data_IF_399553522983
#
_entry.id   IF_399553522983
#
_cell.length_a   1.000
_cell.length_b   1.000
_cell.length_c   1.000
_cell.angle_alpha   90.00
_cell.angle_beta   90.00
_cell.angle_gamma   90.00
#
_symmetry.space_group_name_H-M   'P 1'
#
loop_
_entity.id
_entity.type
_entity.pdbx_description
1 polymer ?
#
# COMPACT_ATOMS: atom_id res chain seq x y z
N UNK A 1 12.95 -9.19 29.35
CA UNK A 1 12.42 -8.84 29.41
C UNK A 1 12.26 -8.43 27.85
N UNK A 2 12.22 -8.78 27.52
CA UNK A 2 11.78 -8.61 26.61
C UNK A 2 11.59 -8.81 25.71
N UNK A 3 11.29 -8.50 25.45
CA UNK A 3 11.13 -8.50 24.50
C UNK A 3 11.14 -8.68 24.02
N UNK A 4 10.81 -8.58 23.46
CA UNK A 4 10.70 -9.16 22.49
C UNK A 4 9.97 -9.66 21.96
N UNK A 5 10.41 -9.98 21.98
CA UNK A 5 9.52 -10.53 21.06
C UNK A 5 8.69 -9.53 20.18
N UNK A 6 8.16 -8.49 20.23
CA UNK A 6 7.48 -7.88 19.46
C UNK A 6 8.52 -7.36 17.99
N UNK A 7 9.43 -8.09 17.86
CA UNK A 7 10.80 -8.01 16.66
C UNK A 7 9.92 -8.57 15.52
N UNK A 8 8.75 -9.74 15.56
CA UNK A 8 8.02 -9.73 14.04
C UNK A 8 6.66 -8.75 13.74
N UNK A 9 6.80 -8.02 14.76
CA UNK A 9 5.62 -6.86 14.73
C UNK A 9 6.24 -5.57 14.15
N UNK A 10 5.00 -4.99 12.79
CA UNK A 10 5.30 -3.49 12.49
C UNK A 10 4.72 -2.64 12.93
N UNK A 11 4.89 -2.20 14.07
CA UNK A 11 4.56 -0.94 14.39
C UNK A 11 3.52 -0.39 13.34
N UNK A 12 2.89 0.64 13.78
CA UNK A 12 1.95 1.38 13.03
C UNK A 12 2.77 3.06 12.64
N UNK A 13 2.77 3.62 11.68
CA UNK A 13 3.64 4.40 11.49
C UNK A 13 2.43 5.96 11.36
N UNK A 14 1.39 5.38 10.44
CA UNK A 14 0.45 6.52 9.71
C UNK A 14 -0.79 6.39 10.70
N UNK A 15 -1.50 7.17 10.13
CA UNK A 15 -2.80 7.55 10.70
C UNK A 15 -4.02 7.42 9.51
N UNK A 16 -3.58 7.79 8.50
CA UNK A 16 -4.47 7.66 7.40
C UNK A 16 -4.02 7.20 6.24
N UNK A 17 -4.90 6.58 5.27
CA UNK A 17 -4.10 6.27 3.98
C UNK A 17 -3.30 6.78 3.11
N UNK A 18 -4.04 8.33 3.42
CA UNK A 18 -3.46 9.19 2.46
C UNK A 18 -1.71 9.52 2.86
N UNK A 19 -1.79 9.27 4.43
CA UNK A 19 -0.24 9.27 5.11
C UNK A 19 0.58 8.46 3.94
N UNK A 20 -0.36 7.05 4.06
CA UNK A 20 0.49 5.42 3.81
C UNK A 20 0.97 5.99 2.59
N UNK A 21 -0.09 6.31 1.30
CA UNK A 21 0.37 6.42 0.25
C UNK A 21 1.61 7.37 -0.29
N UNK A 22 1.42 8.45 0.16
CA UNK A 22 2.10 9.52 0.15
C UNK A 22 3.56 8.96 0.56
N UNK A 23 3.63 8.38 1.52
CA UNK A 23 5.28 7.72 1.87
C UNK A 23 5.65 6.51 1.31
N UNK A 24 4.90 5.63 0.98
CA UNK A 24 5.31 4.27 0.65
C UNK A 24 4.73 3.92 -1.06
N UNK A 25 4.01 5.03 -1.49
CA UNK A 25 3.12 4.37 -2.63
C UNK A 25 3.77 5.87 -4.16
N UNK A 26 3.31 6.75 -3.56
CA UNK A 26 2.94 7.46 -4.60
C UNK A 26 4.79 8.12 -5.44
N UNK A 27 5.76 7.57 -4.81
CA UNK A 27 7.33 7.65 -5.66
C UNK A 27 6.99 6.84 -6.60
N UNK A 28 6.29 6.11 -6.59
CA UNK A 28 6.42 4.92 -8.00
C UNK A 28 5.35 4.98 -8.69
N UNK A 29 4.44 5.27 -7.93
CA UNK A 29 2.82 4.93 -8.62
C UNK A 29 2.20 6.73 -9.01
N UNK A 30 2.91 7.37 -8.53
CA UNK A 30 2.43 9.25 -8.84
C UNK A 30 1.48 9.68 -7.94
N UNK A 31 1.46 11.05 -7.60
CA UNK A 31 0.90 11.51 -6.57
C UNK A 31 -0.59 11.71 -6.85
N UNK A 32 -1.07 11.30 -8.32
CA UNK A 32 -2.44 11.51 -8.57
C UNK A 32 -2.76 10.27 -9.09
N UNK A 33 -1.99 8.68 -8.60
CA UNK A 33 -1.93 7.90 -9.15
C UNK A 33 -2.00 7.28 -10.71
N UNK A 34 -1.33 8.35 -11.04
CA UNK A 34 -1.29 8.20 -12.78
C UNK A 34 0.32 6.98 -13.34
N UNK A 35 0.72 6.94 -12.31
CA UNK A 35 1.51 5.80 -12.69
C UNK A 35 2.87 6.66 -13.18
N UNK A 36 4.31 6.24 -12.64
CA UNK A 36 5.95 6.42 -13.20
C UNK A 36 6.54 4.96 -13.16
N UNK A 37 7.68 5.18 -12.70
CA UNK A 37 7.93 3.35 -12.05
C UNK A 37 7.53 2.04 -12.01
N UNK A 38 6.22 2.49 -10.88
CA UNK A 38 4.88 1.82 -11.29
C UNK A 38 3.41 2.09 -12.09
N UNK A 39 2.84 0.86 -12.60
CA UNK A 39 1.75 1.17 -12.64
C UNK A 39 0.65 2.59 -11.92
N UNK A 40 0.18 3.27 -13.08
CA UNK A 40 -1.01 4.18 -12.69
C UNK A 40 -2.19 2.69 -11.63
N UNK A 41 -2.25 3.84 -11.10
CA UNK A 41 -3.51 3.25 -9.83
C UNK A 41 -5.24 3.59 -9.71
N UNK A 42 -5.13 4.52 -10.75
CA UNK A 42 -6.65 4.75 -11.42
C UNK A 42 -7.38 4.23 -11.33
N UNK A 43 -8.88 4.50 -11.58
CA UNK A 43 -10.05 3.87 -11.88
C UNK A 43 -10.13 3.53 -13.04
N UNK A 44 -8.43 3.48 -14.25
CA UNK A 44 -8.70 2.95 -15.19
C UNK A 44 -7.62 1.83 -15.45
N UNK A 45 -7.36 1.69 -14.33
CA UNK A 45 -6.08 1.07 -14.32
C UNK A 45 -6.38 -0.42 -13.76
N UNK A 46 -5.32 -1.53 -14.60
CA UNK A 46 -5.84 -2.88 -14.70
C UNK A 46 -6.61 -3.06 -13.02
N UNK A 47 -5.55 -2.38 -12.07
CA UNK A 47 -5.75 -3.21 -10.58
C UNK A 47 -6.84 -3.06 -10.44
N UNK A 48 -7.52 -2.00 -10.29
CA UNK A 48 -8.52 -0.80 -10.08
C UNK A 48 -10.13 -2.16 -10.21
N UNK A 49 -10.13 -3.33 -10.71
CA UNK A 49 -11.20 -4.28 -11.41
C UNK A 49 -10.67 -5.60 -10.42
N UNK A 50 -9.66 -5.18 -9.69
CA UNK A 50 -8.93 -6.70 -8.79
C UNK A 50 -9.62 -6.01 -7.31
N UNK A 51 -9.85 -7.50 -6.86
CA UNK A 51 -10.37 -7.72 -5.01
C UNK A 51 -9.82 -7.58 -4.68
N UNK A 52 -9.79 -6.88 -3.12
CA UNK A 52 -9.31 -6.66 -1.98
C UNK A 52 -7.77 -7.22 -1.51
N UNK A 53 -8.29 -8.91 -1.91
CA UNK A 53 -7.87 -9.62 -1.61
C UNK A 53 -5.54 -9.87 -2.48
N UNK A 54 -6.41 -9.40 -3.60
CA UNK A 54 -5.26 -8.88 -4.31
C UNK A 54 -4.15 -8.01 -4.19
N UNK A 55 -4.93 -6.91 -4.04
CA UNK A 55 -4.46 -5.36 -2.82
C UNK A 55 -3.28 -5.86 -1.95
N UNK A 56 -4.17 -6.39 -1.30
CA UNK A 56 -2.99 -6.94 0.37
C UNK A 56 -2.08 -7.87 -0.28
N UNK A 57 -2.32 -8.66 -1.02
CA UNK A 57 -0.95 -9.44 -1.42
C UNK A 57 0.28 -8.77 -1.78
N UNK A 58 -0.50 -8.20 -2.84
CA UNK A 58 0.47 -7.48 -3.84
C UNK A 58 1.49 -6.03 -2.96
N UNK A 59 0.61 -5.35 -2.15
CA UNK A 59 1.23 -4.85 -1.20
C UNK A 59 1.86 -5.24 -0.01
N UNK A 60 2.04 -6.63 0.26
CA UNK A 60 2.48 -6.81 1.27
C UNK A 60 3.07 -8.02 1.36
N UNK A 61 3.35 -8.51 0.25
CA UNK A 61 4.40 -9.41 -0.32
C UNK A 61 4.85 -8.67 -1.52
N UNK A 62 4.88 -7.79 -2.52
CA UNK A 62 5.36 -7.17 -4.04
C UNK A 62 4.66 -8.08 -4.66
N UNK A 63 5.10 -7.41 -5.85
CA UNK A 63 5.23 -8.28 -7.31
C UNK A 63 5.80 -7.41 -8.41
N UNK A 64 6.87 -8.25 -8.84
CA UNK A 64 7.81 -7.95 -9.68
C UNK A 64 9.08 -7.24 -9.17
N UNK A 65 9.24 -5.89 -9.77
CA UNK A 65 9.78 -5.37 -9.10
C UNK A 65 9.36 -4.41 -8.11
N UNK A 66 8.41 -4.38 -7.65
CA UNK A 66 7.85 -3.57 -6.45
C UNK A 66 7.81 -4.38 -5.23
N UNK A 67 8.75 -4.20 -4.41
CA UNK A 67 9.11 -4.45 -2.91
C UNK A 67 7.93 -4.39 -2.56
N UNK A 68 7.83 -5.53 -1.48
CA UNK A 68 7.14 -5.61 -0.16
C UNK A 68 6.95 -4.75 0.70
N UNK A 69 5.91 -4.44 1.36
CA UNK A 69 5.31 -2.81 2.17
C UNK A 69 5.02 -3.91 3.62
N UNK A 70 6.07 -2.63 4.34
CA UNK A 70 6.04 -3.44 5.78
C UNK A 70 5.02 -2.51 6.71
N UNK A 71 3.62 -2.83 6.73
CA UNK A 71 2.55 -1.67 6.88
C UNK A 71 1.63 -2.82 8.15
N UNK A 72 1.26 -2.72 8.64
CA UNK A 72 0.36 -2.66 10.00
C UNK A 72 -1.18 -3.45 8.70
N UNK A 73 -1.97 -4.55 9.07
CA UNK A 73 -3.30 -4.76 8.43
C UNK A 73 -4.11 -3.42 8.71
N UNK A 74 -3.87 -2.57 9.25
CA UNK A 74 -4.90 -1.46 9.29
C UNK A 74 -4.17 -0.36 8.53
N UNK A 75 -3.14 -0.26 8.46
CA UNK A 75 -2.20 0.43 7.24
C UNK A 75 -2.79 -0.15 5.86
N UNK A 76 -2.57 -1.16 5.34
CA UNK A 76 -2.73 -1.52 4.33
C UNK A 76 -4.77 -1.24 4.00
N UNK A 77 -5.16 -1.57 5.13
CA UNK A 77 -6.50 -1.31 4.98
C UNK A 77 -7.20 -0.20 4.39
N UNK A 78 -6.41 1.05 5.37
CA UNK A 78 -6.62 2.35 4.98
C UNK A 78 -5.87 2.72 3.67
N UNK A 79 -4.82 2.33 3.01
CA UNK A 79 -4.42 2.90 1.92
C UNK A 79 -5.69 2.40 0.49
N UNK A 80 -5.51 1.34 0.91
CA UNK A 80 -6.42 0.33 -0.34
C UNK A 80 -8.30 1.34 -0.16
N UNK A 81 -8.52 1.44 0.83
CA UNK A 81 -9.41 2.36 1.02
C UNK A 81 -9.09 4.20 0.51
N UNK A 82 -7.83 4.36 0.71
CA UNK A 82 -7.87 5.82 -0.04
C UNK A 82 -7.55 5.97 -1.13
N UNK A 83 -6.99 4.76 -2.01
CA UNK A 83 -6.68 4.70 -3.38
C UNK A 83 -7.92 4.82 -3.67
N UNK A 84 -8.81 3.86 -3.95
CA UNK A 84 -10.18 3.49 -4.43
C UNK A 84 -11.60 4.51 -3.92
N UNK A 85 -11.06 5.22 -3.05
CA UNK A 85 -11.85 6.48 -3.41
C UNK A 85 -11.34 7.80 -3.37
N UNK A 86 -10.20 7.99 -4.01
CA UNK A 86 -9.41 8.87 -5.17
C UNK A 86 -9.17 8.67 -6.13
N UNK A 87 -10.04 7.54 -6.70
CA UNK A 87 -10.14 6.95 -8.66
C UNK A 87 -11.07 7.92 -9.06
#
# INVERSE_FOLDING_TARGET
MFFMACSSSVAESYSTGKEVYEARCSACHGKDFEGRVGPALDAASQSASMPDSYWVQTITKGKGSMPAQRLTDNEVTMVIEYIRSNH
#
